data_IF_512340179391
#
_entry.id   IF_512340179391
#
_cell.length_a   1.000
_cell.length_b   1.000
_cell.length_c   1.000
_cell.angle_alpha   90.00
_cell.angle_beta   90.00
_cell.angle_gamma   90.00
#
_symmetry.space_group_name_H-M   'P 1'
#
loop_
_entity.id
_entity.type
_entity.pdbx_description
1 polymer ?
#
# COMPACT_ATOMS: atom_id res chain seq x y z
N UNK A 1 2.06 1.59 28.52
CA UNK A 1 3.56 1.18 28.73
C UNK A 1 4.14 1.60 28.07
N UNK A 2 5.28 2.32 28.59
CA UNK A 2 6.17 2.70 28.10
C UNK A 2 7.69 1.69 27.50
N UNK A 3 7.96 1.72 26.63
CA UNK A 3 9.17 1.21 26.04
C UNK A 3 10.30 2.37 26.94
N UNK A 4 10.87 1.60 26.90
CA UNK A 4 12.05 1.88 28.18
C UNK A 4 13.17 3.06 28.08
N UNK A 5 13.06 3.37 26.90
CA UNK A 5 13.73 4.16 26.58
C UNK A 5 13.02 5.90 25.67
N UNK A 6 13.57 6.76 25.28
CA UNK A 6 12.87 7.74 24.84
C UNK A 6 13.39 7.83 23.23
N UNK A 7 12.60 7.33 22.65
CA UNK A 7 12.99 7.16 20.93
C UNK A 7 12.62 8.79 20.26
N UNK A 8 12.84 8.91 19.32
CA UNK A 8 12.58 9.96 18.35
C UNK A 8 11.22 10.17 17.97
N UNK A 9 10.62 9.09 17.79
CA UNK A 9 9.46 9.21 17.91
C UNK A 9 8.65 8.20 18.76
N UNK A 10 7.57 8.57 19.17
CA UNK A 10 7.00 8.26 20.47
C UNK A 10 5.96 6.89 20.36
N UNK A 11 6.49 5.67 21.29
CA UNK A 11 5.91 4.38 20.71
C UNK A 11 4.26 4.71 20.90
N UNK A 12 3.55 5.33 21.33
CA UNK A 12 1.78 5.46 21.27
C UNK A 12 2.00 5.62 19.58
N UNK A 13 2.16 6.68 18.88
CA UNK A 13 2.08 7.32 17.74
C UNK A 13 2.35 6.05 16.73
N UNK A 14 3.58 5.03 16.87
CA UNK A 14 3.70 4.40 15.96
C UNK A 14 2.66 2.74 16.46
N UNK A 15 2.10 2.77 17.31
CA UNK A 15 1.42 1.47 17.82
C UNK A 15 0.03 2.10 17.43
N UNK A 16 -0.38 3.44 17.31
CA UNK A 16 -1.60 3.90 16.44
C UNK A 16 -1.38 3.92 14.92
N UNK A 17 -0.24 3.76 14.71
CA UNK A 17 -0.32 4.06 12.69
C UNK A 17 -0.24 2.63 12.09
N UNK A 18 0.39 1.31 13.76
CA UNK A 18 0.32 -0.24 13.15
C UNK A 18 -0.32 -0.52 12.21
N UNK A 19 -1.28 -0.58 12.42
CA UNK A 19 -2.25 -1.43 11.69
C UNK A 19 -2.40 -0.45 9.89
N UNK A 20 -2.75 0.70 10.11
CA UNK A 20 -2.11 1.20 8.55
C UNK A 20 -0.93 0.82 7.89
N UNK A 21 0.02 0.71 8.84
CA UNK A 21 1.67 -0.09 8.48
C UNK A 21 1.42 -1.22 7.71
N UNK A 22 0.70 -2.25 8.70
CA UNK A 22 0.71 -3.46 8.45
C UNK A 22 -0.17 -3.99 6.93
N UNK A 23 -1.10 -3.00 6.82
CA UNK A 23 -1.87 -2.69 5.71
C UNK A 23 -1.45 -2.70 3.86
N UNK A 24 -0.27 -1.61 4.62
CA UNK A 24 0.51 -1.21 3.60
C UNK A 24 -0.14 0.25 3.09
N UNK A 25 -1.22 1.34 3.96
CA UNK A 25 -1.72 2.20 3.66
C UNK A 25 -0.61 3.64 3.96
N UNK A 26 -0.08 3.84 4.43
CA UNK A 26 0.85 4.99 5.13
C UNK A 26 1.92 5.49 3.76
N UNK A 27 2.28 6.30 4.03
CA UNK A 27 3.04 7.26 2.89
C UNK A 27 4.54 6.44 3.09
N UNK A 28 5.36 6.10 2.17
CA UNK A 28 6.26 5.88 2.31
C UNK A 28 7.33 6.92 3.28
N UNK A 29 7.40 7.78 3.31
CA UNK A 29 8.13 8.47 4.52
C UNK A 29 7.99 7.91 5.71
N UNK A 30 6.59 8.07 6.06
CA UNK A 30 6.18 7.22 7.57
C UNK A 30 6.27 5.81 7.77
N UNK A 31 6.26 4.94 6.19
CA UNK A 31 6.92 3.90 6.53
C UNK A 31 7.92 3.50 7.11
N UNK A 32 9.07 3.99 7.03
CA UNK A 32 10.58 4.43 6.84
C UNK A 32 10.37 4.42 8.58
N UNK A 33 10.24 5.48 9.02
CA UNK A 33 9.70 6.09 10.91
C UNK A 33 9.60 5.14 11.03
N UNK A 34 8.15 4.41 10.80
CA UNK A 34 7.59 2.88 12.28
C UNK A 34 9.01 1.74 11.47
N UNK A 35 9.34 1.85 10.62
CA UNK A 35 10.85 0.57 10.47
C UNK A 35 11.85 1.00 11.42
N UNK A 36 12.44 2.21 11.37
CA UNK A 36 13.87 2.41 12.52
C UNK A 36 13.32 2.36 13.69
N UNK A 37 11.77 2.55 14.11
CA UNK A 37 11.29 2.48 15.54
C UNK A 37 11.72 1.35 15.78
N UNK A 38 10.77 0.80 14.83
CA UNK A 38 10.71 -0.94 15.06
C UNK A 38 12.06 -1.68 15.42
N UNK A 39 13.28 -1.51 14.48
CA UNK A 39 14.33 -2.07 14.86
C UNK A 39 14.93 -1.40 16.03
N UNK A 40 14.78 -0.36 16.31
CA UNK A 40 14.98 0.50 17.86
C UNK A 40 14.48 0.10 19.29
N UNK A 41 13.37 -0.67 19.02
CA UNK A 41 12.49 -0.57 20.46
C UNK A 41 11.79 -2.49 20.33
N UNK A 42 12.49 -3.37 20.74
CA UNK A 42 12.18 -4.76 20.93
C UNK A 42 10.81 -4.47 21.57
N UNK A 43 10.13 -4.25 22.41
CA UNK A 43 8.77 -4.32 22.87
C UNK A 43 7.66 -3.93 21.72
N UNK A 44 7.86 -3.06 21.15
CA UNK A 44 7.33 -2.61 19.90
C UNK A 44 7.33 -3.49 18.80
N UNK A 45 8.50 -4.19 18.36
CA UNK A 45 8.66 -5.77 17.49
C UNK A 45 7.57 -6.77 18.09
N UNK A 46 7.88 -6.78 19.19
CA UNK A 46 7.09 -7.76 19.82
C UNK A 46 5.63 -7.77 19.49
N UNK A 47 4.97 -6.65 19.86
CA UNK A 47 3.57 -5.97 19.34
C UNK A 47 3.19 -6.71 17.71
N UNK A 48 4.48 -5.95 16.68
CA UNK A 48 3.93 -5.63 15.27
C UNK A 48 3.86 -7.43 15.13
N UNK A 49 4.96 -8.41 15.81
CA UNK A 49 4.82 -9.79 15.08
C UNK A 49 3.61 -10.19 15.79
N UNK A 50 3.09 -9.77 16.83
CA UNK A 50 1.59 -10.40 17.39
C UNK A 50 0.80 -10.23 16.47
N UNK A 51 0.73 -8.79 16.24
CA UNK A 51 -0.78 -8.08 15.33
C UNK A 51 -0.58 -9.07 13.75
N UNK A 52 0.84 -9.06 13.32
CA UNK A 52 0.83 -9.59 11.66
C UNK A 52 0.55 -11.32 12.05
N UNK A 53 0.90 -12.28 13.16
CA UNK A 53 0.24 -13.59 13.33
C UNK A 53 -1.36 -13.17 13.45
N UNK A 54 -1.97 -12.43 14.16
CA UNK A 54 -2.88 -12.54 14.27
C UNK A 54 -3.90 -12.38 13.03
N UNK A 55 -3.27 -11.34 11.86
CA UNK A 55 -3.88 -11.11 10.62
C UNK A 55 -3.40 -12.41 10.00
N UNK A 56 -2.70 -13.09 9.85
CA UNK A 56 -2.23 -14.00 8.97
C UNK A 56 -3.50 -15.48 9.64
N UNK A 57 -3.60 -15.20 10.71
CA UNK A 57 -4.54 -16.53 11.09
C UNK A 57 -6.05 -15.92 10.83
N UNK A 58 -6.18 -15.06 11.01
CA UNK A 58 -7.55 -13.91 10.05
C UNK A 58 -7.75 -14.54 8.66
N UNK A 59 -6.70 -14.25 7.87
CA UNK A 59 -6.28 -14.51 6.47
C UNK A 59 -6.71 -16.09 6.55
N UNK A 60 -6.07 -16.94 7.31
CA UNK A 60 -6.41 -18.33 7.24
C UNK A 60 -7.46 -18.95 6.98
N UNK A 61 -8.46 -18.41 8.41
CA UNK A 61 -9.57 -18.69 8.86
C UNK A 61 -10.88 -18.40 7.67
N UNK A 62 -10.93 -16.96 7.47
CA UNK A 62 -11.45 -16.50 6.70
C UNK A 62 -11.24 -16.09 5.23
N UNK A 63 -9.83 -16.19 4.92
CA UNK A 63 -9.82 -15.91 3.45
C UNK A 63 -9.75 -17.02 2.23
N UNK A 64 -10.49 -18.34 2.72
CA UNK A 64 -10.81 -19.64 1.95
C UNK A 64 -11.97 -19.76 1.67
N UNK A 65 -12.90 -18.53 1.42
CA UNK A 65 -14.07 -18.89 1.00
C UNK A 65 -14.17 -18.77 -0.61
N UNK A 66 -13.97 -19.58 -1.40
CA UNK A 66 -13.94 -20.01 -2.75
C UNK A 66 -14.58 -18.59 -3.73
N UNK A 67 -13.81 -17.42 -3.60
CA UNK A 67 -14.70 -16.43 -4.54
C UNK A 67 -15.35 -16.84 -5.73
N UNK A 68 -16.17 -16.27 -5.84
CA UNK A 68 -17.57 -16.75 -7.08
C UNK A 68 -16.45 -16.22 -8.37
N UNK A 69 -16.57 -17.56 -9.18
CA UNK A 69 -15.54 -17.24 -10.20
C UNK A 69 -16.15 -16.20 -11.05
N UNK A 70 -17.77 -15.82 -11.41
CA UNK A 70 -18.50 -14.91 -11.96
C UNK A 70 -17.75 -13.63 -11.38
N UNK A 71 -17.57 -12.93 -10.02
CA UNK A 71 -17.16 -11.83 -9.58
C UNK A 71 -15.63 -11.57 -9.82
N UNK A 72 -14.74 -12.77 -9.53
CA UNK A 72 -13.51 -12.93 -10.48
C UNK A 72 -13.17 -12.64 -12.39
N UNK A 73 -14.22 -12.75 -12.67
CA UNK A 73 -14.19 -12.78 -14.42
C UNK A 73 -14.94 -11.04 -14.23
N UNK A 74 -15.85 -10.41 -13.82
CA UNK A 74 -15.81 -8.87 -13.97
C UNK A 74 -14.99 -8.16 -13.32
N UNK A 75 -14.17 -8.69 -12.14
CA UNK A 75 -13.50 -7.44 -12.22
C UNK A 75 -12.00 -7.70 -12.80
N UNK A 76 -11.68 -8.99 -13.43
CA UNK A 76 -10.67 -9.39 -14.78
C UNK A 76 -11.06 -8.47 -15.77
N UNK A 77 -12.06 -8.42 -16.14
CA UNK A 77 -13.11 -7.64 -17.51
C UNK A 77 -12.47 -5.94 -17.19
N UNK A 78 -13.15 -5.65 -15.98
CA UNK A 78 -13.05 -4.17 -15.77
C UNK A 78 -11.64 -3.61 -16.06
N UNK A 79 -11.03 -4.64 -15.09
CA UNK A 79 -9.49 -4.00 -15.64
C UNK A 79 -8.79 -4.13 -16.56
N UNK A 80 -9.17 -4.95 -17.53
CA UNK A 80 -8.65 -4.72 -19.12
C UNK A 80 -9.38 -3.79 -19.93
N UNK A 81 -10.57 -3.29 -19.08
CA UNK A 81 -11.30 -1.96 -19.92
C UNK A 81 -10.40 -1.06 -19.33
N UNK A 82 -10.57 -0.82 -18.22
CA UNK A 82 -9.72 0.85 -17.44
C UNK A 82 -8.03 0.47 -18.20
N UNK A 83 -7.19 -0.74 -18.60
CA UNK A 83 -6.03 -0.29 -19.18
C UNK A 83 -6.55 -0.47 -20.73
N UNK A 84 -7.02 -0.58 -21.67
CA UNK A 84 -7.14 0.05 -22.54
C UNK A 84 -7.57 1.36 -22.68
N UNK A 85 -8.84 2.12 -21.86
CA UNK A 85 -8.97 3.43 -21.69
C UNK A 85 -7.93 4.09 -21.61
N UNK A 86 -6.88 4.05 -20.45
CA UNK A 86 -5.89 4.32 -19.84
C UNK A 86 -4.03 4.44 -21.11
N UNK A 87 -4.34 3.42 -21.92
CA UNK A 87 -3.21 3.53 -22.93
C UNK A 87 -4.11 4.09 -24.45
N UNK A 88 -4.91 4.22 -24.76
CA UNK A 88 -5.86 5.16 -25.57
C UNK A 88 -5.20 7.02 -25.44
N UNK A 89 -5.29 7.17 -23.63
CA UNK A 89 -5.21 8.25 -23.47
C UNK A 89 -3.65 8.01 -23.79
N UNK A 90 -3.05 7.78 -23.05
CA UNK A 90 -1.32 7.84 -23.51
C UNK A 90 -0.79 8.10 -24.72
N UNK A 91 -1.81 7.41 -25.90
CA UNK A 91 -1.53 7.64 -27.26
C UNK A 91 -1.78 8.87 -27.81
N UNK A 92 -3.28 9.48 -27.50
CA UNK A 92 -3.25 10.64 -27.64
C UNK A 92 -3.00 11.84 -26.94
N UNK A 93 -1.92 11.49 -26.28
CA UNK A 93 -1.12 12.77 -25.57
C UNK A 93 0.25 13.12 -26.22
N UNK A 94 0.90 11.89 -26.71
CA UNK A 94 1.89 11.75 -27.71
C UNK A 94 2.22 12.22 -29.15
N UNK A 95 0.65 11.45 -29.61
CA UNK A 95 0.17 11.94 -31.11
C UNK A 95 0.29 13.43 -31.25
N UNK A 96 -0.31 14.51 -30.30
CA UNK A 96 -1.10 15.50 -29.95
C UNK A 96 0.44 16.35 -29.77
N UNK A 97 1.38 16.29 -29.59
CA UNK A 97 2.77 16.43 -28.74
C UNK A 97 3.72 16.92 -30.00
N UNK A 98 3.72 16.75 -31.47
CA UNK A 98 4.27 16.36 -32.67
C UNK A 98 3.75 17.53 -33.88
N UNK A 99 2.75 17.74 -33.52
CA UNK A 99 2.58 19.71 -34.85
C UNK A 99 2.19 21.10 -34.16
N UNK A 100 3.46 21.43 -33.31
CA UNK A 100 3.48 22.62 -33.04
C UNK A 100 4.74 23.08 -33.28
N UNK A 101 5.33 22.64 -34.53
CA UNK A 101 6.53 23.45 -35.10
C UNK A 101 6.37 24.12 -36.39
N UNK A 102 5.87 25.68 -36.62
CA UNK A 102 5.37 26.19 -37.66
C UNK A 102 6.18 26.89 -38.35
N UNK A 103 6.06 27.11 -40.03
CA UNK A 103 7.29 27.44 -40.90
C UNK A 103 7.75 29.05 -40.28
N UNK A 104 9.13 29.22 -40.16
CA UNK A 104 9.33 30.09 -40.31
C UNK A 104 10.39 30.23 -41.46
N UNK A 105 10.12 31.54 -42.68
CA UNK A 105 10.97 32.14 -43.46
C UNK A 105 11.16 33.64 -42.64
#
# INVERSE_FOLDING_TARGET
MSCGDHHEVDCSEILGHLYEYIDNELADADCTSIRTHLDECSPCLDKYGLEQQVKELVHRCCGRDEVPSELRNKVLERIKLVRVEVDAQRVSVEETSIELERPGR
#
